data_IF_688489080429
#
_entry.id   IF_688489080429
#
_cell.length_a   1.000
_cell.length_b   1.000
_cell.length_c   1.000
_cell.angle_alpha   90.00
_cell.angle_beta   90.00
_cell.angle_gamma   90.00
#
_symmetry.space_group_name_H-M   'P 1'
#
loop_
_entity.id
_entity.type
_entity.pdbx_description
1 polymer ?
#
# COMPACT_ATOMS: atom_id res chain seq x y z
N UNK A 1 8.52 3.64 -20.77
CA UNK A 1 9.53 2.75 -21.17
C UNK A 1 9.69 1.79 -20.84
N UNK A 2 9.20 0.03 -21.14
CA UNK A 2 10.31 -1.20 -20.15
C UNK A 2 11.84 -0.97 -19.99
N UNK A 3 12.48 -2.10 -19.73
CA UNK A 3 13.79 -2.45 -19.01
C UNK A 3 14.67 -1.44 -20.35
N UNK A 4 14.69 -2.03 -21.42
CA UNK A 4 15.94 -2.11 -22.48
C UNK A 4 15.52 -0.54 -22.51
N UNK A 5 14.77 -0.23 -22.98
CA UNK A 5 14.56 1.09 -23.31
C UNK A 5 14.61 2.47 -22.41
N UNK A 6 14.20 1.67 -21.46
CA UNK A 6 15.32 2.56 -20.10
C UNK A 6 16.42 2.80 -19.94
N UNK A 7 17.27 1.17 -20.36
CA UNK A 7 18.65 1.00 -20.55
C UNK A 7 19.21 2.32 -21.33
N UNK A 8 18.57 2.31 -22.63
CA UNK A 8 18.70 3.10 -23.76
C UNK A 8 18.83 5.02 -23.21
N UNK A 9 17.46 5.18 -22.50
CA UNK A 9 17.87 6.52 -21.70
C UNK A 9 18.95 6.53 -21.10
N UNK A 10 19.54 5.76 -20.36
CA UNK A 10 20.17 6.19 -19.25
C UNK A 10 21.48 6.30 -19.97
N UNK A 11 21.84 5.37 -20.91
CA UNK A 11 22.77 5.97 -21.86
C UNK A 11 22.97 7.05 -22.56
N UNK A 12 22.04 7.44 -23.10
CA UNK A 12 21.92 8.92 -23.75
C UNK A 12 22.11 10.01 -22.77
N UNK A 13 21.49 9.26 -21.42
CA UNK A 13 21.78 10.58 -20.39
C UNK A 13 23.31 10.87 -19.58
N UNK A 14 24.02 9.75 -19.60
CA UNK A 14 24.98 9.45 -18.93
C UNK A 14 26.57 9.38 -19.74
N UNK A 15 26.06 9.59 -21.13
CA UNK A 15 26.93 9.46 -22.18
C UNK A 15 28.42 10.68 -22.39
N UNK A 16 28.17 11.39 -21.66
CA UNK A 16 29.26 12.45 -21.38
C UNK A 16 29.61 12.72 -19.83
N UNK A 17 29.27 11.71 -19.12
CA UNK A 17 29.47 11.45 -17.50
C UNK A 17 31.25 10.83 -17.23
N UNK A 18 31.62 10.97 -16.40
CA UNK A 18 32.75 9.85 -15.54
C UNK A 18 32.00 9.15 -14.92
N UNK A 19 31.18 7.87 -15.50
CA UNK A 19 31.46 7.03 -14.87
C UNK A 19 32.49 5.80 -13.77
N UNK A 20 31.91 5.64 -12.98
CA UNK A 20 32.71 4.77 -12.25
C UNK A 20 32.97 3.44 -13.00
N UNK A 21 33.65 2.15 -12.55
CA UNK A 21 33.44 0.69 -13.27
C UNK A 21 32.67 0.23 -12.30
N UNK A 22 32.13 0.05 -11.41
CA UNK A 22 30.66 -0.25 -10.69
C UNK A 22 29.26 0.39 -10.91
N UNK A 23 29.11 1.29 -11.75
CA UNK A 23 27.87 1.43 -12.27
C UNK A 23 27.41 0.63 -13.51
N UNK A 24 26.59 -0.25 -13.61
CA UNK A 24 25.90 -1.32 -14.22
C UNK A 24 24.17 -0.05 -14.50
N UNK A 25 24.30 0.00 -15.97
CA UNK A 25 23.42 0.40 -16.52
C UNK A 25 22.35 -0.10 -16.50
N UNK A 26 22.04 -1.37 -16.90
CA UNK A 26 21.25 -2.33 -17.10
C UNK A 26 20.39 -2.82 -15.72
N UNK A 27 21.31 -3.22 -14.68
CA UNK A 27 21.01 -3.02 -13.42
C UNK A 27 20.15 -1.96 -12.88
N UNK A 28 20.34 -0.72 -13.52
CA UNK A 28 20.24 0.31 -12.77
C UNK A 28 18.66 0.34 -13.69
N UNK A 29 18.35 0.19 -14.37
CA UNK A 29 17.66 0.01 -15.43
C UNK A 29 16.10 -1.10 -15.07
N UNK A 30 16.35 -1.94 -14.59
CA UNK A 30 15.91 -3.08 -14.05
C UNK A 30 15.38 -2.23 -12.56
N UNK A 31 16.03 -1.75 -11.71
CA UNK A 31 15.40 -1.13 -10.58
C UNK A 31 14.62 0.18 -10.94
N UNK A 32 14.53 0.79 -12.10
CA UNK A 32 13.78 2.18 -12.33
C UNK A 32 12.53 1.76 -12.80
N UNK A 33 11.77 0.58 -12.12
CA UNK A 33 10.35 0.41 -12.26
C UNK A 33 9.30 2.00 -12.46
N UNK A 34 8.62 1.96 -13.46
CA UNK A 34 7.80 3.22 -13.37
C UNK A 34 8.37 4.91 -13.45
N UNK A 35 10.03 5.02 -13.87
CA UNK A 35 10.37 5.96 -14.53
C UNK A 35 10.21 6.37 -16.19
N UNK A 36 9.51 7.53 -16.30
CA UNK A 36 9.63 7.89 -17.35
C UNK A 36 10.70 8.92 -17.71
N UNK A 37 11.14 9.06 -19.29
CA UNK A 37 12.67 9.58 -19.64
C UNK A 37 13.25 10.89 -19.19
N UNK A 38 11.91 11.68 -18.03
CA UNK A 38 12.27 12.64 -17.46
C UNK A 38 13.20 12.65 -16.35
N UNK A 39 12.40 11.65 -16.06
CA UNK A 39 12.73 11.28 -14.18
C UNK A 39 14.15 10.36 -14.62
N UNK A 40 14.32 9.69 -15.75
CA UNK A 40 15.99 8.92 -16.00
C UNK A 40 16.78 10.10 -16.12
N UNK A 41 16.36 11.51 -17.01
CA UNK A 41 17.31 12.60 -16.63
C UNK A 41 17.32 13.21 -15.85
N UNK A 42 16.63 13.37 -14.89
CA UNK A 42 16.65 13.85 -13.40
C UNK A 42 17.76 13.06 -12.64
N UNK A 43 17.54 11.68 -12.66
CA UNK A 43 18.01 10.90 -11.56
C UNK A 43 19.66 11.03 -12.20
N UNK A 44 19.75 10.89 -13.47
CA UNK A 44 21.32 11.19 -14.15
C UNK A 44 21.81 12.58 -13.46
N UNK A 45 21.38 13.30 -13.68
CA UNK A 45 21.58 14.82 -13.36
C UNK A 45 21.72 14.47 -11.67
N UNK A 46 21.13 14.37 -10.54
CA UNK A 46 21.18 14.52 -9.68
C UNK A 46 22.27 13.59 -8.96
N UNK A 47 22.28 12.31 -9.64
CA UNK A 47 23.82 11.61 -9.28
C UNK A 47 24.95 12.22 -9.58
N UNK A 48 25.03 13.11 -10.84
CA UNK A 48 26.00 14.30 -10.46
C UNK A 48 26.11 15.38 -10.03
N UNK A 49 25.21 15.76 -9.64
CA UNK A 49 24.64 17.01 -8.43
C UNK A 49 25.58 16.36 -7.36
N UNK A 50 25.65 15.26 -6.98
CA UNK A 50 26.17 14.57 -5.53
C UNK A 50 27.38 14.84 -5.76
N UNK A 51 28.28 14.06 -7.29
CA UNK A 51 29.81 14.37 -7.52
C UNK A 51 30.04 15.41 -6.98
N UNK A 52 29.41 16.28 -7.73
CA UNK A 52 29.86 18.27 -7.53
C UNK A 52 29.76 19.15 -6.21
N UNK A 53 28.72 18.18 -5.22
CA UNK A 53 28.50 18.75 -3.74
C UNK A 53 29.87 18.10 -3.03
N UNK A 54 30.06 17.19 -3.26
CA UNK A 54 31.00 16.25 -2.75
C UNK A 54 32.07 16.88 -2.64
N UNK A 55 32.72 17.72 -3.96
CA UNK A 55 34.00 18.40 -4.02
C UNK A 55 34.11 20.00 -4.08
N UNK A 56 32.70 20.67 -4.14
CA UNK A 56 32.76 22.13 -4.46
C UNK A 56 33.68 22.29 -2.58
N UNK A 57 33.69 22.04 -1.80
CA UNK A 57 34.39 22.01 0.09
C UNK A 57 35.90 22.53 -0.65
N UNK A 58 36.29 20.91 -1.68
CA UNK A 58 37.80 20.89 -1.70
C UNK A 58 38.57 22.06 -2.75
N UNK A 59 37.61 22.74 -3.29
CA UNK A 59 38.13 23.63 -4.27
C UNK A 59 37.98 25.16 -3.62
N UNK A 60 39.48 25.53 -3.30
CA UNK A 60 39.27 26.75 -2.71
C UNK A 60 39.01 28.33 -3.90
N UNK A 61 37.83 29.21 -3.46
CA UNK A 61 37.56 30.26 -4.24
C UNK A 61 38.94 31.18 -5.05
N UNK A 62 39.45 30.94 -6.37
CA UNK A 62 40.34 31.53 -7.32
C UNK A 62 42.02 31.23 -7.97
N UNK A 63 41.56 29.53 -7.30
CA UNK A 63 43.04 28.61 -8.12
C UNK A 63 42.70 27.37 -8.81
N UNK A 64 43.42 27.09 -9.84
CA UNK A 64 42.97 26.33 -10.79
C UNK A 64 42.63 24.81 -10.04
N UNK A 65 41.30 24.07 -10.36
CA UNK A 65 41.30 22.72 -9.79
C UNK A 65 42.47 21.78 -10.51
N UNK A 66 43.05 21.33 -8.87
CA UNK A 66 43.80 20.29 -8.88
C UNK A 66 43.65 18.80 -10.04
N UNK A 67 44.82 18.56 -10.50
CA UNK A 67 44.49 17.25 -11.57
C UNK A 67 43.67 15.99 -10.67
N UNK A 68 44.50 16.17 -9.00
CA UNK A 68 43.72 15.19 -8.17
C UNK A 68 42.47 15.16 -7.84
N UNK A 69 41.91 16.38 -7.65
CA UNK A 69 40.74 16.88 -7.37
C UNK A 69 39.76 16.58 -8.66
N UNK A 70 40.18 16.79 -9.57
CA UNK A 70 40.00 16.40 -11.19
C UNK A 70 39.67 14.50 -11.66
N UNK A 71 40.48 13.78 -10.81
CA UNK A 71 40.10 12.61 -10.67
C UNK A 71 38.97 11.64 -10.12
N UNK A 72 38.66 12.66 -8.84
CA UNK A 72 37.66 12.56 -7.59
C UNK A 72 36.51 12.43 -8.59
N UNK A 73 36.31 13.44 -9.54
CA UNK A 73 34.77 13.89 -10.57
C UNK A 73 34.46 12.26 -11.49
N UNK A 74 33.99 11.42 -10.25
CA UNK A 74 33.46 10.38 -11.04
C UNK A 74 32.39 9.83 -10.22
N UNK A 75 31.04 9.28 -11.43
CA UNK A 75 29.74 9.25 -10.59
C UNK A 75 29.66 7.67 -10.21
N UNK A 76 29.84 7.24 -8.84
CA UNK A 76 29.61 5.82 -8.85
C UNK A 76 28.21 5.57 -8.39
N UNK A 77 28.00 3.78 -8.49
CA UNK A 77 26.89 2.85 -8.61
C UNK A 77 26.08 4.10 -6.76
N UNK A 78 26.44 4.17 -5.82
CA UNK A 78 26.21 4.85 -4.39
C UNK A 78 25.60 6.17 -4.49
N UNK A 79 26.60 7.31 -5.78
CA UNK A 79 25.80 8.39 -5.84
C UNK A 79 24.16 8.21 -6.49
N UNK A 80 24.17 7.23 -7.81
CA UNK A 80 22.83 6.44 -8.17
C UNK A 80 21.77 6.33 -7.04
N UNK A 81 22.42 5.12 -6.30
CA UNK A 81 21.11 4.57 -5.44
C UNK A 81 20.55 5.69 -4.18
N UNK A 82 21.45 6.64 -4.08
CA UNK A 82 21.57 7.76 -2.88
C UNK A 82 20.39 8.66 -4.08
N UNK A 83 20.60 8.98 -5.15
CA UNK A 83 19.71 9.40 -5.90
C UNK A 83 18.31 9.19 -6.09
N UNK A 84 18.19 7.86 -6.39
CA UNK A 84 16.78 7.50 -6.24
C UNK A 84 16.09 7.17 -5.25
N UNK A 85 16.91 7.67 -4.32
CA UNK A 85 15.76 7.97 -2.32
C UNK A 85 15.10 9.08 -2.57
N UNK A 86 15.76 10.22 -3.54
CA UNK A 86 15.04 11.46 -3.65
C UNK A 86 14.00 11.52 -4.82
N UNK A 87 14.00 10.68 -5.78
CA UNK A 87 13.84 11.11 -7.06
C UNK A 87 12.65 10.27 -7.07
N UNK A 88 11.23 10.66 -6.95
CA UNK A 88 9.94 9.63 -7.31
C UNK A 88 9.79 9.71 -8.29
N UNK A 89 9.66 8.67 -9.04
CA UNK A 89 8.46 8.42 -10.50
C UNK A 89 7.55 8.96 -11.19
N UNK A 90 7.83 10.09 -12.22
CA UNK A 90 6.60 10.34 -12.56
C UNK A 90 5.28 9.96 -12.58
N UNK A 91 5.57 8.56 -13.28
CA UNK A 91 4.12 7.86 -13.61
C UNK A 91 3.71 7.16 -12.35
N UNK A 92 4.52 7.69 -11.00
CA UNK A 92 3.85 7.27 -9.28
C UNK A 92 3.50 7.93 -8.67
N UNK A 93 3.38 9.41 -9.64
CA UNK A 93 2.93 10.56 -8.54
C UNK A 93 0.83 11.41 -8.80
N UNK A 94 0.55 10.16 -9.47
CA UNK A 94 -0.94 9.72 -9.45
C UNK A 94 -1.76 8.62 -8.61
N UNK A 95 -1.21 7.38 -8.92
CA UNK A 95 -1.19 6.24 -8.24
C UNK A 95 -0.48 6.16 -6.92
N UNK A 96 -0.54 6.22 -6.08
CA UNK A 96 0.63 5.92 -5.24
C UNK A 96 0.44 4.32 -4.55
N UNK A 97 1.76 3.65 -5.33
CA UNK A 97 1.69 2.62 -4.58
C UNK A 97 2.74 2.61 -3.31
N UNK A 98 2.53 1.53 -2.54
CA UNK A 98 2.68 1.47 -1.08
C UNK A 98 3.03 -0.04 -0.79
N UNK A 99 4.60 -0.34 0.01
CA UNK A 99 4.63 -1.06 0.26
C UNK A 99 4.43 -1.60 1.52
N UNK A 100 3.23 -2.40 1.74
CA UNK A 100 2.89 -1.82 3.59
C UNK A 100 3.70 -2.84 4.34
N UNK A 101 4.01 -2.66 5.54
CA UNK A 101 4.84 -3.09 6.42
C UNK A 101 3.46 -3.74 7.72
N UNK A 102 2.83 -4.32 7.53
CA UNK A 102 1.45 -5.01 8.38
C UNK A 102 1.91 -6.36 8.13
N UNK A 103 2.22 -6.94 9.76
CA UNK A 103 2.18 -8.34 9.42
C UNK A 103 0.96 -8.90 9.83
N UNK A 104 0.49 -10.36 9.65
CA UNK A 104 -0.75 -11.03 10.53
C UNK A 104 -0.55 -11.28 12.09
N UNK A 105 0.41 -10.98 12.64
CA UNK A 105 0.37 -10.72 14.39
C UNK A 105 0.56 -9.15 14.59
N UNK A 106 0.50 -8.28 13.39
CA UNK A 106 -0.56 -6.80 13.45
C UNK A 106 -2.00 -6.99 13.20
N UNK A 107 -2.33 -8.06 13.14
CA UNK A 107 -4.14 -8.10 13.23
C UNK A 107 -4.66 -8.61 14.38
N UNK A 108 -5.09 -7.98 16.16
CA UNK A 108 -5.33 -8.93 16.51
C UNK A 108 -6.73 -9.89 16.00
N UNK A 109 -6.76 -11.36 16.62
CA UNK A 109 -7.75 -12.35 16.28
C UNK A 109 -8.39 -12.24 14.87
N UNK A 110 -9.40 -12.78 14.38
CA UNK A 110 -10.10 -12.76 12.84
C UNK A 110 -9.26 -13.65 12.23
N UNK A 111 -8.97 -15.01 12.83
CA UNK A 111 -7.81 -16.08 12.05
C UNK A 111 -9.02 -16.87 11.26
N UNK A 112 -10.18 -17.38 10.87
CA UNK A 112 -11.17 -17.51 9.85
C UNK A 112 -11.19 -16.72 8.61
N UNK A 113 -10.81 -15.30 8.99
CA UNK A 113 -10.71 -14.13 7.86
C UNK A 113 -9.45 -14.45 7.85
N UNK A 114 -8.24 -14.41 8.36
CA UNK A 114 -6.99 -14.36 7.62
C UNK A 114 -7.01 -15.81 6.85
N UNK A 115 -7.03 -16.97 7.43
CA UNK A 115 -7.21 -18.01 6.43
C UNK A 115 -7.89 -17.70 5.39
N UNK A 116 -9.07 -17.25 5.25
CA UNK A 116 -9.58 -17.18 3.89
C UNK A 116 -8.91 -15.94 3.56
N UNK A 117 -8.67 -15.29 3.19
CA UNK A 117 -7.35 -14.26 2.67
C UNK A 117 -6.24 -14.75 2.71
N UNK A 118 -5.70 -16.01 2.98
CA UNK A 118 -4.43 -16.69 2.69
C UNK A 118 -5.15 -17.12 1.44
N UNK A 119 -5.89 -17.85 1.56
CA UNK A 119 -6.44 -18.88 0.52
C UNK A 119 -6.99 -18.21 -0.56
N UNK A 120 -7.29 -16.83 -0.64
CA UNK A 120 -7.62 -16.52 -1.54
C UNK A 120 -6.69 -15.28 -2.89
N UNK A 121 -5.61 -14.95 -1.44
CA UNK A 121 -5.19 -13.97 -2.16
C UNK A 121 -3.25 -14.14 -2.08
N UNK A 122 -3.00 -14.64 -1.18
CA UNK A 122 -1.31 -14.91 -0.88
C UNK A 122 -1.32 -15.86 -1.28
N UNK A 123 -1.71 -17.04 -1.10
CA UNK A 123 -1.37 -18.35 -1.87
C UNK A 123 -1.51 -18.32 -3.67
N UNK A 124 -2.22 -17.47 -4.09
CA UNK A 124 -2.28 -17.74 -5.57
C UNK A 124 -1.13 -16.78 -6.14
N UNK A 125 -0.69 -15.76 -5.58
CA UNK A 125 0.06 -14.70 -5.70
C UNK A 125 1.73 -15.57 -5.40
N UNK A 126 1.80 -16.03 -4.48
CA UNK A 126 3.02 -17.03 -3.94
C UNK A 126 3.45 -18.36 -4.52
N UNK A 127 2.25 -18.98 -5.01
CA UNK A 127 2.20 -20.24 -5.37
C UNK A 127 1.48 -20.79 -6.88
N UNK A 128 1.74 -19.61 -7.57
CA UNK A 128 0.76 -19.76 -9.08
C UNK A 128 1.03 -21.22 -9.57
N UNK A 129 2.08 -21.44 -9.66
CA UNK A 129 2.19 -23.42 -10.04
C UNK A 129 1.55 -23.93 -9.61
N UNK A 130 0.92 -24.12 -8.50
CA UNK A 130 0.14 -25.20 -7.19
C UNK A 130 -1.22 -25.15 -8.15
N UNK A 131 -1.72 -23.38 -8.20
CA UNK A 131 -3.10 -23.41 -8.86
C UNK A 131 -3.22 -24.21 -10.00
N UNK A 132 -2.11 -23.67 -10.70
CA UNK A 132 -2.11 -24.38 -12.55
C UNK A 132 -1.91 -25.77 -12.54
N UNK A 133 -1.08 -26.44 -11.48
CA UNK A 133 -0.91 -27.85 -11.77
C UNK A 133 -2.47 -28.93 -11.19
N UNK A 134 -3.04 -28.43 -10.01
CA UNK A 134 -4.52 -28.90 -9.77
C UNK A 134 -5.59 -28.50 -10.85
N UNK A 135 -5.73 -27.68 -11.54
CA UNK A 135 -6.52 -27.20 -12.44
C UNK A 135 -7.31 -25.74 -11.35
N UNK A 136 -6.82 -25.62 -10.47
CA UNK A 136 -8.32 -24.34 -9.61
C UNK A 136 -7.61 -22.97 -9.83
N UNK A 137 -8.91 -22.53 -10.35
CA UNK A 137 -8.71 -20.81 -10.50
C UNK A 137 -8.94 -20.18 -9.54
N UNK A 138 -7.93 -19.11 -9.39
CA UNK A 138 -8.46 -18.62 -7.91
C UNK A 138 -8.99 -17.34 -8.61
N UNK A 139 -9.66 -17.00 -7.16
CA UNK A 139 -10.85 -15.68 -7.39
C UNK A 139 -9.94 -14.51 -8.12
N UNK A 140 -10.94 -14.18 -8.77
CA UNK A 140 -10.26 -12.47 -9.49
C UNK A 140 -9.84 -11.24 -7.90
N UNK A 141 -11.30 -11.30 -7.44
CA UNK A 141 -11.44 -10.49 -6.30
C UNK A 141 -12.43 -10.95 -5.31
N UNK A 142 -11.97 -10.23 -3.97
CA UNK A 142 -12.28 -10.41 -2.72
C UNK A 142 -13.12 -9.39 -2.38
N UNK A 143 -14.07 -9.76 -1.43
CA UNK A 143 -14.58 -8.30 -1.24
C UNK A 143 -14.85 -8.29 0.26
N UNK A 144 -14.17 -7.57 1.27
CA UNK A 144 -14.31 -7.39 2.80
C UNK A 144 -15.33 -6.83 2.79
N UNK A 145 -16.55 -7.15 4.10
CA UNK A 145 -17.71 -6.58 4.02
C UNK A 145 -17.67 -6.88 5.91
N UNK A 146 -18.48 -5.88 6.27
CA UNK A 146 -18.60 -5.62 7.88
C UNK A 146 -18.94 -4.47 8.30
N UNK A 147 -19.07 -3.98 9.89
CA UNK A 147 -19.21 -3.21 10.27
C UNK A 147 -17.74 -1.94 10.26
N UNK A 148 -17.57 -0.22 10.17
CA UNK A 148 -17.04 0.19 10.41
C UNK A 148 -15.68 -0.24 11.48
N UNK A 149 -14.65 0.06 11.64
CA UNK A 149 -13.49 -0.05 12.58
C UNK A 149 -13.36 -1.57 12.52
N UNK A 150 -13.64 -2.90 11.76
CA UNK A 150 -13.58 -3.95 12.26
C UNK A 150 -11.88 -4.16 11.46
N UNK A 151 -11.33 -3.38 10.91
CA UNK A 151 -9.77 -4.02 10.53
C UNK A 151 -9.70 -4.30 9.09
N UNK A 152 -10.59 -3.84 8.10
CA UNK A 152 -11.03 -4.34 7.05
C UNK A 152 -9.77 -3.71 6.14
N UNK A 153 -9.35 -2.85 6.12
CA UNK A 153 -8.16 -2.25 5.25
C UNK A 153 -6.74 -2.72 5.80
N UNK A 154 -6.74 -2.72 6.88
CA UNK A 154 -5.79 -3.55 7.91
C UNK A 154 -5.59 -4.79 7.29
N UNK A 155 -6.39 -5.76 7.47
CA UNK A 155 -6.36 -7.00 6.57
C UNK A 155 -5.93 -6.81 5.25
N UNK A 156 -6.00 -6.25 4.41
CA UNK A 156 -5.72 -5.97 2.88
C UNK A 156 -4.23 -5.65 2.97
N UNK A 157 -4.15 -4.78 3.93
CA UNK A 157 -2.21 -3.98 3.85
C UNK A 157 -1.32 -5.77 4.40
N UNK A 158 -2.25 -6.27 5.75
CA UNK A 158 -1.26 -7.86 5.62
C UNK A 158 -1.22 -8.57 4.78
N UNK A 159 -2.59 -9.03 4.21
CA UNK A 159 -2.04 -9.82 3.47
C UNK A 159 -1.44 -9.01 2.31
N UNK A 160 -1.60 -8.09 1.41
CA UNK A 160 -0.64 -7.82 0.74
C UNK A 160 1.17 -7.97 0.86
N UNK A 161 1.51 -7.37 2.36
CA UNK A 161 2.72 -7.25 2.96
C UNK A 161 3.75 -8.74 3.07
N UNK A 162 2.21 -9.67 3.50
CA UNK A 162 2.86 -11.03 3.83
C UNK A 162 3.08 -12.08 2.24
N UNK A 163 2.25 -11.57 1.57
CA UNK A 163 2.23 -11.68 -0.16
C UNK A 163 3.51 -11.18 -1.05
N UNK A 164 4.23 -10.51 -0.02
CA UNK A 164 5.25 -9.60 -0.75
C UNK A 164 5.27 -8.63 -1.83
N UNK A 165 3.66 -8.45 -2.38
CA UNK A 165 3.23 -7.25 -3.05
C UNK A 165 2.80 -6.41 -2.90
N UNK A 166 2.91 -5.44 -3.70
CA UNK A 166 3.07 -4.05 -4.36
C UNK A 166 1.51 -3.49 -3.61
N UNK A 167 1.02 -2.59 -2.87
CA UNK A 167 -0.22 -2.04 -2.15
C UNK A 167 -0.79 -1.20 -3.11
N UNK A 168 -1.75 -1.02 -4.17
CA UNK A 168 -2.39 0.04 -4.31
C UNK A 168 -3.79 0.19 -3.84
N UNK A 169 -3.79 1.15 -3.04
CA UNK A 169 -5.08 1.75 -2.20
C UNK A 169 -5.82 2.80 -2.78
N UNK A 170 -7.23 2.69 -3.40
CA UNK A 170 -7.89 3.89 -3.72
C UNK A 170 -9.26 3.62 -2.80
N UNK A 171 -9.41 4.79 -2.19
CA UNK A 171 -10.94 5.52 -1.96
C UNK A 171 -11.87 5.25 -3.00
N UNK A 172 -12.98 5.26 -2.53
CA UNK A 172 -14.10 5.40 -3.75
C UNK A 172 -14.73 6.36 -3.85
N UNK A 173 -14.67 7.46 -2.76
CA UNK A 173 -14.94 8.87 -3.02
C UNK A 173 -13.64 9.55 -3.92
N UNK A 174 -12.37 9.49 -3.79
CA UNK A 174 -11.53 9.87 -4.32
C UNK A 174 -10.75 9.78 -6.04
N UNK A 175 -11.72 8.59 -6.31
CA UNK A 175 -11.96 8.23 -7.47
C UNK A 175 -13.00 9.49 -8.15
N UNK A 176 -13.87 9.77 -7.78
CA UNK A 176 -14.66 10.51 -8.44
C UNK A 176 -14.59 11.44 -8.04
N UNK A 177 -13.84 12.69 -7.14
CA UNK A 177 -12.69 13.60 -6.76
C UNK A 177 -12.35 14.21 -7.90
N UNK A 178 -11.26 13.30 -7.62
CA UNK A 178 -9.33 13.68 -7.93
C UNK A 178 -10.09 13.58 -9.94
N UNK A 179 -10.60 12.65 -10.36
CA UNK A 179 -10.85 12.90 -11.37
C UNK A 179 -12.20 13.07 -12.58
N UNK A 180 -12.70 14.54 -11.98
CA UNK A 180 -13.71 15.22 -12.28
C UNK A 180 -13.63 14.73 -14.02
N UNK A 181 -14.52 14.45 -14.42
CA UNK A 181 -14.41 14.42 -15.99
C UNK A 181 -13.43 12.80 -17.13
N UNK A 182 -12.75 12.34 -15.88
CA UNK A 182 -11.76 11.57 -16.35
C UNK A 182 -11.87 10.65 -15.61
N UNK A 183 -13.24 10.07 -14.85
CA UNK A 183 -12.94 9.04 -13.75
C UNK A 183 -12.72 7.54 -14.27
N UNK A 184 -13.04 7.32 -15.56
CA UNK A 184 -12.92 5.95 -16.34
C UNK A 184 -11.26 6.21 -16.80
N UNK A 185 -10.54 6.94 -16.39
CA UNK A 185 -9.21 7.32 -17.49
C UNK A 185 -8.66 6.44 -15.57
N UNK A 186 -9.09 7.10 -14.42
CA UNK A 186 -8.15 6.92 -13.46
C UNK A 186 -8.49 5.60 -12.88
N UNK A 187 -9.13 4.58 -13.69
CA UNK A 187 -9.34 3.19 -12.88
C UNK A 187 -8.54 2.42 -14.31
N UNK A 188 -8.37 3.05 -15.31
CA UNK A 188 -7.83 2.26 -16.19
C UNK A 188 -6.37 2.33 -15.71
N UNK A 189 -6.08 3.55 -15.42
CA UNK A 189 -4.58 3.76 -15.08
C UNK A 189 -4.14 2.69 -13.43
N UNK A 190 -5.10 2.63 -12.64
CA UNK A 190 -4.67 1.78 -11.64
C UNK A 190 -4.67 0.52 -11.69
N UNK A 191 -4.89 -0.17 -13.03
CA UNK A 191 -5.54 -1.49 -13.51
C UNK A 191 -3.59 -1.42 -14.20
N UNK A 192 -3.56 -0.60 -15.15
CA UNK A 192 -2.18 -0.86 -15.93
C UNK A 192 -1.26 -0.50 -14.70
N UNK A 193 -1.10 0.19 -13.91
CA UNK A 193 -0.10 0.25 -13.20
C UNK A 193 0.29 -0.82 -12.13
N UNK A 194 -0.54 -1.34 -11.63
CA UNK A 194 -0.89 -2.80 -11.13
C UNK A 194 -0.38 -4.23 -11.71
N UNK A 195 -0.56 -3.52 -13.03
CA UNK A 195 -0.05 -5.09 -14.16
C UNK A 195 1.54 -4.40 -14.20
N UNK A 196 2.02 -3.22 -14.51
CA UNK A 196 3.40 -2.77 -14.49
C UNK A 196 4.48 -3.09 -12.93
N UNK A 197 3.39 -3.29 -11.92
CA UNK A 197 4.57 -3.24 -10.69
C UNK A 197 4.12 -4.57 -9.86
N UNK A 198 3.47 -5.81 -10.93
CA UNK A 198 3.17 -6.68 -10.21
C UNK A 198 3.99 -7.75 -9.88
N UNK A 199 3.98 -8.65 -8.79
CA UNK A 199 2.79 -8.61 -7.99
C UNK A 199 2.20 -7.71 -7.06
N UNK A 200 1.00 -7.45 -7.34
CA UNK A 200 0.00 -6.12 -6.72
C UNK A 200 -1.44 -6.46 -6.18
N UNK A 201 -1.59 -5.94 -5.27
CA UNK A 201 -2.65 -6.03 -4.60
C UNK A 201 -3.74 -4.71 -5.15
N UNK A 202 -4.50 -4.91 -5.64
CA UNK A 202 -5.30 -2.94 -5.78
C UNK A 202 -6.35 -3.78 -5.12
N UNK A 203 -6.37 -2.14 -4.01
CA UNK A 203 -7.90 -2.54 -2.60
C UNK A 203 -8.53 -1.11 -2.99
N UNK A 204 -10.00 -1.40 -3.33
CA UNK A 204 -10.65 -0.37 -3.08
C UNK A 204 -11.38 -0.37 -1.86
N UNK A 205 -10.90 1.11 -0.78
CA UNK A 205 -11.84 1.06 0.11
C UNK A 205 -13.25 1.82 -0.24
N UNK A 206 -14.02 1.53 0.82
CA UNK A 206 -15.43 2.22 0.52
C UNK A 206 -16.03 2.35 -0.54
N UNK A 207 -15.90 1.25 -1.38
CA UNK A 207 -16.07 0.66 -2.70
C UNK A 207 -17.67 1.03 -2.90
N UNK A 208 -18.76 1.03 -1.71
CA UNK A 208 -20.44 1.53 -1.78
C UNK A 208 -20.28 2.81 -2.19
N UNK A 209 -19.32 3.51 -2.09
CA UNK A 209 -19.72 5.37 -2.64
C UNK A 209 -19.53 5.56 -3.96
N UNK A 210 -18.96 4.43 -4.75
CA UNK A 210 -18.47 4.73 -6.17
C UNK A 210 -19.92 3.70 -6.89
N UNK A 211 -19.91 2.18 -6.31
CA UNK A 211 -20.58 1.58 -6.61
C UNK A 211 -22.59 1.01 -6.06
N UNK A 212 -22.64 2.24 -5.77
CA UNK A 212 -23.56 2.05 -5.02
C UNK A 212 -25.25 2.09 -6.63
N UNK A 213 -26.28 1.30 -6.14
CA UNK A 213 -27.28 1.21 -6.94
C UNK A 213 -28.63 2.12 -6.76
N UNK A 214 -28.36 2.94 -5.57
CA UNK A 214 -29.32 3.96 -5.13
C UNK A 214 -29.30 5.35 -5.74
N UNK A 215 -28.15 5.67 -6.70
CA UNK A 215 -27.86 7.00 -7.60
C UNK A 215 -28.79 6.87 -8.54
N UNK A 216 -30.16 6.39 -8.34
CA UNK A 216 -31.07 6.45 -9.70
C UNK A 216 -31.74 8.15 -9.91
N UNK A 217 -31.49 8.94 -8.72
CA UNK A 217 -32.27 10.65 -8.85
C UNK A 217 -31.12 11.64 -8.32
N UNK A 218 -29.67 11.12 -8.53
CA UNK A 218 -29.01 12.41 -8.66
C UNK A 218 -28.18 12.80 -9.92
N UNK A 219 -28.12 14.26 -10.26
CA UNK A 219 -26.96 14.40 -11.60
C UNK A 219 -25.59 13.80 -11.69
N UNK A 220 -25.36 13.11 -10.81
CA UNK A 220 -23.72 12.22 -10.53
C UNK A 220 -24.00 10.89 -10.91
N UNK A 221 -25.29 10.49 -11.15
CA UNK A 221 -25.19 9.17 -11.26
C UNK A 221 -24.70 8.62 -13.04
N UNK A 222 -24.68 9.70 -13.69
CA UNK A 222 -23.79 9.54 -14.94
C UNK A 222 -22.40 8.89 -14.71
N UNK A 223 -21.51 9.37 -14.03
CA UNK A 223 -20.11 9.65 -14.07
C UNK A 223 -20.45 8.41 -13.08
N UNK A 224 -20.66 8.05 -12.16
CA UNK A 224 -20.79 6.74 -10.96
C UNK A 224 -21.32 5.32 -11.96
N UNK A 225 -21.69 5.56 -13.18
CA UNK A 225 -22.15 4.12 -14.00
C UNK A 225 -21.34 3.89 -14.68
N UNK A 226 -20.62 4.90 -15.50
CA UNK A 226 -19.40 4.67 -15.85
C UNK A 226 -18.43 4.35 -15.42
N UNK A 227 -17.84 4.71 -14.33
CA UNK A 227 -16.91 4.14 -13.45
C UNK A 227 -17.00 2.75 -12.77
N UNK A 228 -18.49 2.16 -12.52
CA UNK A 228 -18.61 0.87 -12.33
C UNK A 228 -18.22 -0.10 -13.53
N UNK A 229 -18.75 0.78 -14.58
CA UNK A 229 -19.00 -0.06 -16.10
C UNK A 229 -16.99 -0.34 -16.70
N UNK A 230 -16.50 0.87 -16.60
CA UNK A 230 -14.96 0.75 -16.25
C UNK A 230 -14.59 -0.45 -15.75
N UNK A 231 -14.50 -0.10 -14.29
CA UNK A 231 -14.22 -1.05 -13.09
C UNK A 231 -14.53 -2.87 -13.31
N UNK A 232 -15.98 -2.91 -14.71
CA UNK A 232 -16.07 -4.08 -14.95
C UNK A 232 -15.57 -4.97 -15.52
N UNK A 233 -14.74 -3.79 -16.48
CA UNK A 233 -14.08 -4.26 -18.02
C UNK A 233 -13.01 -4.80 -17.50
N UNK A 234 -11.84 -3.74 -16.64
CA UNK A 234 -10.99 -3.72 -16.44
C UNK A 234 -10.47 -5.26 -15.62
N UNK A 235 -12.02 -5.83 -14.50
CA UNK A 235 -11.92 -7.06 -13.55
C UNK A 235 -12.24 -8.37 -14.95
N UNK A 236 -12.64 -7.74 -16.02
CA UNK A 236 -13.24 -9.06 -17.41
C UNK A 236 -12.00 -9.33 -18.06
N UNK A 237 -10.99 -8.22 -18.00
CA UNK A 237 -9.98 -8.22 -19.00
C UNK A 237 -8.67 -7.95 -18.24
N UNK A 238 -8.58 -8.85 -16.83
CA UNK A 238 -7.47 -9.59 -16.45
C UNK A 238 -7.66 -10.90 -16.72
N UNK A 239 -6.34 -11.61 -17.34
CA UNK A 239 -6.48 -12.81 -17.56
C UNK A 239 -5.98 -13.82 -15.91
N UNK A 240 -5.82 -15.20 -15.73
CA UNK A 240 -6.31 -15.95 -14.41
C UNK A 240 -4.87 -15.43 -13.89
N UNK A 241 -3.78 -15.20 -14.68
CA UNK A 241 -2.31 -15.07 -14.04
C UNK A 241 -1.86 -13.72 -13.98
N UNK A 242 -1.92 -12.83 -14.19
CA UNK A 242 -1.33 -11.27 -14.37
C UNK A 242 -0.72 -10.88 -12.77
N UNK A 243 -0.50 -11.73 -12.49
CA UNK A 243 -0.21 -11.69 -10.31
C UNK A 243 -0.49 -10.18 -10.22
N UNK A 244 -1.97 -10.18 -10.52
CA UNK A 244 -2.95 -8.88 -9.37
C UNK A 244 -4.12 -9.31 -8.98
N UNK A 245 -4.10 -8.96 -7.70
CA UNK A 245 -5.73 -9.09 -6.81
C UNK A 245 -5.78 -8.34 -6.65
N UNK A 246 -7.43 -8.22 -6.77
CA UNK A 246 -8.40 -7.26 -6.23
C UNK A 246 -8.86 -7.33 -4.99
N UNK A 247 -8.68 -6.18 -3.90
CA UNK A 247 -9.68 -6.44 -2.85
C UNK A 247 -10.19 -5.20 -2.52
N UNK A 248 -11.80 -5.67 -2.42
CA UNK A 248 -12.33 -4.43 -2.06
C UNK A 248 -13.24 -4.09 -0.55
N UNK A 249 -13.24 -3.09 -0.35
CA UNK A 249 -13.89 -3.22 1.34
C UNK A 249 -15.35 -2.38 1.31
N UNK A 250 -16.36 -2.67 1.44
CA UNK A 250 -17.19 -1.93 2.43
C UNK A 250 -17.70 -2.12 3.39
N UNK A 251 -19.10 -1.38 4.11
CA UNK A 251 -19.74 -1.48 5.37
C UNK A 251 -20.81 -1.58 4.89
N UNK A 252 -21.35 -1.39 3.49
CA UNK A 252 -22.52 -1.82 2.60
C UNK A 252 -22.97 -2.80 1.83
N UNK A 253 -22.62 -4.09 1.83
CA UNK A 253 -22.57 -4.73 0.74
C UNK A 253 -24.55 -4.74 0.31
N UNK A 254 -25.45 -4.50 0.82
CA UNK A 254 -26.95 -4.70 0.66
C UNK A 254 -26.74 -3.68 -0.75
N UNK A 255 -26.26 -2.64 -0.70
CA UNK A 255 -26.47 -0.89 -1.75
C UNK A 255 -25.66 -1.70 -3.30
N UNK A 256 -24.33 -2.40 -3.16
CA UNK A 256 -23.64 -2.51 -4.32
C UNK A 256 -24.37 -3.02 -4.98
N UNK A 257 -23.61 -2.75 -6.86
CA UNK A 257 -24.15 -2.89 -8.05
C UNK A 257 -24.06 -4.50 -8.34
N UNK A 258 -24.97 -5.31 -8.52
CA UNK A 258 -25.04 -6.75 -8.49
C UNK A 258 -24.35 -7.29 -9.63
N UNK A 259 -23.71 -6.61 -10.84
CA UNK A 259 -22.36 -6.91 -11.33
C UNK A 259 -20.95 -7.13 -11.18
N UNK A 260 -20.93 -6.26 -10.26
CA UNK A 260 -20.01 -6.55 -9.17
C UNK A 260 -20.09 -8.17 -8.68
N UNK A 261 -20.83 -8.21 -8.17
CA UNK A 261 -21.09 -9.70 -7.31
C UNK A 261 -21.03 -10.90 -8.06
N UNK A 262 -20.83 -11.05 -9.80
CA UNK A 262 -21.25 -11.66 -10.63
C UNK A 262 -19.81 -12.92 -10.84
N UNK A 263 -19.94 -14.14 -10.92
CA UNK A 263 -18.67 -15.04 -10.84
C UNK A 263 -17.71 -14.62 -12.05
N UNK A 264 -16.27 -14.52 -11.48
CA UNK A 264 -15.40 -13.83 -12.53
C UNK A 264 -14.99 -12.49 -11.60
N UNK A 265 -15.76 -11.98 -10.64
CA UNK A 265 -15.27 -10.63 -10.37
C UNK A 265 -15.09 -10.35 -9.24
N UNK A 266 -15.87 -10.15 -8.10
CA UNK A 266 -15.57 -10.39 -6.66
C UNK A 266 -16.12 -11.32 -6.45
N UNK A 267 -15.79 -12.86 -6.34
CA UNK A 267 -15.87 -13.87 -6.33
C UNK A 267 -16.16 -14.16 -5.07
N UNK A 268 -15.22 -13.95 -4.24
CA UNK A 268 -14.96 -14.51 -2.45
C UNK A 268 -16.03 -12.97 -1.74
N UNK A 269 -16.44 -13.49 -0.78
CA UNK A 269 -17.29 -12.35 0.27
C UNK A 269 -16.68 -12.96 1.41
N UNK A 270 -16.17 -12.12 1.89
CA UNK A 270 -15.48 -12.18 3.41
C UNK A 270 -16.11 -11.63 3.97
N UNK A 271 -16.85 -12.10 5.15
CA UNK A 271 -17.21 -11.36 6.39
C UNK A 271 -16.65 -10.86 7.49
N UNK A 272 -16.59 -9.52 8.08
CA UNK A 272 -15.80 -9.35 9.14
C UNK A 272 -16.64 -8.74 10.02
N UNK A 273 -16.82 -9.70 10.95
CA UNK A 273 -17.50 -10.02 12.18
C UNK A 273 -17.03 -8.78 13.23
N UNK A 274 -17.80 -8.54 14.06
CA UNK A 274 -17.54 -8.04 15.37
C UNK A 274 -16.40 -8.69 16.12
N UNK A 275 -15.62 -8.55 16.76
CA UNK A 275 -14.12 -9.11 17.67
C UNK A 275 -14.88 -9.60 18.64
N UNK A 276 -15.04 -11.17 18.69
CA UNK A 276 -14.70 -12.11 20.29
C UNK A 276 -14.12 -11.74 21.35
N UNK A 277 -14.68 -11.90 22.56
CA UNK A 277 -13.68 -11.75 23.45
C UNK A 277 -12.12 -11.94 23.45
N UNK A 278 -11.58 -13.17 23.20
CA UNK A 278 -10.65 -13.73 22.96
C UNK A 278 -9.98 -12.78 21.87
N UNK A 279 -10.73 -12.43 20.54
CA UNK A 279 -10.61 -11.35 19.86
C UNK A 279 -9.78 -9.75 20.22
N UNK A 280 -10.81 -9.89 20.88
CA UNK A 280 -10.85 -8.36 21.67
C UNK A 280 -9.76 -8.16 22.47
N UNK A 281 -9.28 -9.57 23.21
CA UNK A 281 -8.16 -9.48 24.37
C UNK A 281 -6.75 -9.65 23.21
N UNK A 282 -6.74 -10.20 21.91
CA UNK A 282 -5.97 -10.42 21.25
C UNK A 282 -5.00 -9.03 20.42
N UNK A 283 -6.59 -8.07 20.12
CA UNK A 283 -6.65 -6.76 19.87
C UNK A 283 -5.91 -5.84 21.19
N UNK A 284 -6.31 -6.05 22.16
CA UNK A 284 -5.56 -5.13 23.05
C UNK A 284 -3.74 -5.50 23.48
N UNK A 285 -3.71 -6.86 23.26
CA UNK A 285 -2.01 -7.36 23.69
C UNK A 285 -1.56 -6.76 22.00
N UNK A 286 -1.99 -6.51 20.66
CA UNK A 286 -1.58 -5.93 19.87
C UNK A 286 -1.55 -4.45 19.96
N UNK A 287 -2.47 -3.71 20.42
CA UNK A 287 -2.32 -2.25 20.83
C UNK A 287 -1.62 -1.88 22.32
N UNK A 288 -1.40 -2.47 22.75
CA UNK A 288 -0.57 -2.68 23.99
C UNK A 288 0.95 -3.12 23.85
N UNK A 289 1.37 -3.62 23.33
CA UNK A 289 2.81 -4.17 22.48
C UNK A 289 3.74 -2.93 22.83
N UNK A 290 5.02 -2.92 23.48
CA UNK A 290 6.03 -2.14 23.79
C UNK A 290 5.39 -0.48 24.82
N UNK A 291 4.23 -0.59 25.06
CA UNK A 291 3.58 0.08 26.57
C UNK A 291 4.12 -0.57 27.68
N UNK A 292 4.19 0.33 28.30
CA UNK A 292 4.65 -0.07 29.48
C UNK A 292 3.09 -0.31 30.60
N UNK A 293 2.89 -1.36 30.91
CA UNK A 293 1.47 -1.44 31.56
C UNK A 293 1.72 -1.53 33.19
N UNK A 294 1.12 -0.97 33.97
CA UNK A 294 0.73 -1.20 35.08
C UNK A 294 0.68 -2.10 35.49
N UNK A 295 1.02 -3.48 37.05
CA UNK A 295 1.21 -4.66 37.41
C UNK A 295 -0.65 -4.57 37.61
N UNK A 296 -1.32 -3.75 37.91
CA UNK A 296 -3.04 -3.37 38.17
C UNK A 296 -3.61 -3.72 36.72
N UNK A 297 -3.11 -3.83 35.82
CA UNK A 297 -3.90 -3.68 34.42
C UNK A 297 -3.67 -4.84 34.20
N UNK A 298 -5.19 -5.55 33.67
CA UNK A 298 -5.56 -7.10 32.94
C UNK A 298 -5.92 -6.97 31.73
N UNK A 299 -5.35 -7.38 30.77
CA UNK A 299 -6.05 -7.34 29.57
C UNK A 299 -7.46 -8.14 29.29
N UNK A 300 -7.41 -9.06 29.96
CA UNK A 300 -8.44 -9.90 30.27
C UNK A 300 -9.64 -9.58 30.80
N UNK A 301 -9.35 -8.85 31.79
CA UNK A 301 -10.59 -7.82 32.16
C UNK A 301 -10.95 -6.93 31.73
N UNK A 302 -10.11 -6.13 30.66
CA UNK A 302 -10.32 -5.19 29.50
C UNK A 302 -11.26 -5.72 28.32
N UNK A 303 -10.97 -6.92 27.93
CA UNK A 303 -11.84 -7.31 26.97
C UNK A 303 -12.96 -8.15 27.20
N UNK A 304 -13.46 -8.60 28.54
CA UNK A 304 -14.26 -8.89 29.36
C UNK A 304 -15.36 -7.14 29.17
N UNK A 305 -14.76 -6.43 29.54
CA UNK A 305 -15.27 -5.08 29.86
C UNK A 305 -16.16 -4.32 28.32
N UNK A 306 -15.49 -4.40 27.49
CA UNK A 306 -14.88 -3.82 26.09
C UNK A 306 -15.98 -4.74 25.03
N UNK A 307 -17.25 -5.05 25.98
CA UNK A 307 -17.90 -6.36 24.66
C UNK A 307 -18.85 -4.74 23.58
N UNK A 308 -18.84 -5.92 22.72
CA UNK A 308 -19.09 -4.83 21.40
C UNK A 308 -18.34 -3.81 20.80
N UNK A 309 -17.60 -3.63 21.00
CA UNK A 309 -16.05 -2.44 21.03
C UNK A 309 -15.84 -3.58 19.40
N UNK A 310 -14.89 -2.67 18.65
CA UNK A 310 -14.47 -2.88 17.21
C UNK A 310 -12.82 -2.89 17.96
N UNK A 311 -11.78 -2.98 17.01
CA UNK A 311 -10.79 -3.06 16.65
C UNK A 311 -10.20 -1.42 16.99
N UNK A 312 -10.51 -0.24 16.39
CA UNK A 312 -10.97 1.28 15.92
C UNK A 312 -10.78 1.72 17.53
N UNK A 313 -12.19 0.86 17.98
CA UNK A 313 -12.51 1.61 19.85
C UNK A 313 -11.58 1.20 20.60
N UNK A 314 -10.98 -0.02 20.34
CA UNK A 314 -9.58 -0.94 21.51
C UNK A 314 -8.20 0.28 21.16
N UNK A 315 -8.06 0.23 20.02
CA UNK A 315 -7.04 1.27 19.53
C UNK A 315 -6.98 2.50 20.71
N UNK A 316 -8.54 2.92 20.22
CA UNK A 316 -8.79 4.61 20.71
C UNK A 316 -8.47 4.49 22.26
N UNK A 317 -9.29 3.86 22.98
CA UNK A 317 -9.30 3.26 24.48
C UNK A 317 -7.79 2.89 24.66
N UNK A 318 -6.87 2.43 24.70
CA UNK A 318 -5.01 1.98 24.41
C UNK A 318 -4.09 3.52 24.66
N UNK A 319 -4.53 4.03 23.19
CA UNK A 319 -3.98 5.50 23.06
C UNK A 319 -4.67 6.45 23.92
N UNK A 320 -5.83 6.52 24.05
CA UNK A 320 -6.71 7.52 25.30
C UNK A 320 -5.99 7.43 27.03
N UNK A 321 -6.00 5.84 27.13
CA UNK A 321 -5.36 5.47 28.51
C UNK A 321 -3.73 6.18 28.31
N UNK A 322 -3.20 6.01 27.58
CA UNK A 322 -1.89 6.33 27.37
C UNK A 322 -1.65 8.00 27.43
N UNK A 323 -2.56 8.55 26.86
CA UNK A 323 -2.73 10.09 26.86
C UNK A 323 -3.07 10.70 28.66
N UNK A 324 -3.64 9.87 29.14
CA UNK A 324 -4.30 10.00 30.21
C UNK A 324 -3.08 9.96 31.24
N UNK A 325 -2.62 9.44 31.20
CA UNK A 325 -1.56 8.67 31.88
C UNK A 325 -0.36 10.09 32.18
N UNK A 326 0.13 10.63 30.96
CA UNK A 326 0.95 11.68 30.45
C UNK A 326 0.28 12.90 30.81
N UNK A 327 -1.25 13.20 30.90
CA UNK A 327 -1.63 14.66 31.08
C UNK A 327 -1.86 14.51 32.52
N UNK A 328 -1.66 13.25 33.26
CA UNK A 328 -1.59 13.13 34.79
C UNK A 328 -0.04 13.42 35.17
N UNK A 329 0.40 12.74 34.73
CA UNK A 329 2.37 12.73 35.33
C UNK A 329 3.02 12.47 34.07
N UNK A 330 4.02 13.80 33.46
CA UNK A 330 4.93 13.70 32.05
C UNK A 330 6.48 12.28 32.78
N UNK A 331 6.38 12.60 34.15
CA UNK A 331 7.31 11.05 34.21
C UNK A 331 6.58 10.13 34.82
N UNK A 332 5.41 9.68 34.52
CA UNK A 332 4.81 8.16 34.54
C UNK A 332 5.75 7.50 34.06
N UNK A 333 6.26 6.47 34.72
CA UNK A 333 7.18 4.93 33.98
C UNK A 333 5.85 4.17 33.69
N UNK A 334 4.94 3.91 33.88
CA UNK A 334 3.70 3.54 33.54
C UNK A 334 2.34 3.59 33.35
N UNK A 335 1.38 2.91 32.93
CA UNK A 335 -0.17 2.90 32.33
C UNK A 335 -0.88 2.36 33.32
N UNK A 336 -1.53 2.63 34.45
CA UNK A 336 -2.52 2.31 35.13
C UNK A 336 -3.90 1.92 34.94
N UNK A 337 -4.52 0.71 34.96
CA UNK A 337 -5.61 0.05 34.84
C UNK A 337 -6.52 1.57 35.31
N UNK A 338 -7.12 2.19 35.92
CA UNK A 338 -7.86 3.39 36.28
C UNK A 338 -8.12 4.49 34.94
N UNK A 339 -7.04 4.68 33.61
CA UNK A 339 -7.13 5.67 32.90
C UNK A 339 -7.37 4.32 31.60
N UNK A 340 -7.46 3.09 31.78
CA UNK A 340 -8.12 2.10 30.88
C UNK A 340 -9.42 2.72 31.08
N UNK A 341 -10.40 2.88 31.97
CA UNK A 341 -11.62 2.98 32.69
C UNK A 341 -11.97 4.07 32.37
N UNK A 342 -11.62 5.02 32.57
CA UNK A 342 -11.56 6.64 32.03
C UNK A 342 -11.59 6.69 30.82
N UNK A 343 -11.13 5.95 29.85
CA UNK A 343 -10.51 6.10 28.41
C UNK A 343 -12.20 5.48 27.96
#
# INVERSE_FOLDING_TARGET
>A
PDSEEREEILEIHTRNMPLAEDVDLHKLASTTHGFVGADLESLCKEAAMRVVRRIIPEIKNDEEIPEEVLKKIVVTNDDFKSALKEIQPSALREVLVQVPNVKWDDVGGLDDVKQELKEAVEWPLKHPEKFEKFGVRPPKGTLLYGVPGTGKTLLAKAVASESEANFISIKGPELLSKWVGESEQGVREVFRKAKQTAPTVIFFDEIDSIASTRSANDSDSGVTKRVVNQLLTEMDGLEELEDVAIIAATNRPDILDAGLMRPGRFDRHIKVDLPNEDARLSIFKVHTEGMPLADDVSLEKLAKQTDGYVGADIEAVCREAAMLTLRNNLDAENVPYKYFKEA
#
